data_IF_118189952114
#
_entry.id   IF_118189952114
#
_cell.length_a   1.000
_cell.length_b   1.000
_cell.length_c   1.000
_cell.angle_alpha   90.00
_cell.angle_beta   90.00
_cell.angle_gamma   90.00
#
_symmetry.space_group_name_H-M   'P 1'
#
loop_
_entity.id
_entity.type
_entity.pdbx_description
1 polymer ?
#
# COMPACT_ATOMS: atom_id res chain seq x y z
N UNK A 1 15.88 6.72 -3.50
CA UNK A 1 17.50 7.98 -2.52
C UNK A 1 18.50 7.98 -3.30
N UNK A 2 19.09 7.26 -3.51
CA UNK A 2 20.86 7.60 -4.12
C UNK A 2 20.87 8.06 -5.46
N UNK A 3 19.67 8.25 -6.10
CA UNK A 3 19.80 9.10 -7.72
C UNK A 3 19.50 10.39 -7.21
N UNK A 4 19.08 11.51 -6.10
CA UNK A 4 18.58 12.40 -5.47
C UNK A 4 20.47 12.92 -5.00
N UNK A 5 21.40 11.90 -4.97
CA UNK A 5 22.42 12.43 -3.68
C UNK A 5 23.00 13.37 -4.70
N UNK A 6 22.98 14.67 -3.96
CA UNK A 6 23.96 15.84 -4.48
C UNK A 6 23.49 16.50 -6.03
N UNK A 7 22.82 15.87 -6.35
CA UNK A 7 21.79 16.52 -7.95
C UNK A 7 20.97 17.52 -7.67
N UNK A 8 21.20 18.20 -8.57
CA UNK A 8 20.32 19.83 -8.85
C UNK A 8 18.91 19.72 -9.15
N UNK A 9 17.81 19.42 -8.35
CA UNK A 9 16.80 19.59 -8.48
C UNK A 9 15.52 20.92 -8.76
N UNK A 10 14.77 20.52 -9.66
CA UNK A 10 14.09 21.84 -9.97
C UNK A 10 12.52 21.53 -9.20
N UNK A 11 11.64 22.23 -8.63
CA UNK A 11 10.26 21.91 -8.24
C UNK A 11 9.40 23.04 -8.61
N UNK A 12 8.23 22.51 -9.98
CA UNK A 12 7.89 23.65 -10.40
C UNK A 12 6.70 23.48 -9.45
N UNK A 13 5.87 24.69 -8.79
CA UNK A 13 4.39 25.01 -8.17
C UNK A 13 4.91 24.88 -6.55
N UNK A 14 4.49 25.91 -5.57
CA UNK A 14 4.72 25.61 -4.21
C UNK A 14 3.37 25.70 -3.18
N UNK A 15 2.42 24.78 -3.60
CA UNK A 15 1.50 24.19 -3.05
C UNK A 15 1.90 23.08 -1.77
N UNK A 16 1.02 22.09 -1.17
CA UNK A 16 1.27 21.36 0.06
C UNK A 16 2.26 19.51 -1.16
N UNK A 17 2.16 19.53 -2.49
CA UNK A 17 2.60 18.78 -2.78
C UNK A 17 3.96 19.29 -3.27
N UNK A 18 4.30 20.47 -3.82
CA UNK A 18 5.57 20.92 -4.04
C UNK A 18 6.68 21.11 -2.90
N UNK A 19 5.78 21.74 -1.47
CA UNK A 19 6.43 21.62 -0.30
C UNK A 19 7.03 19.78 -0.02
N UNK A 20 6.07 18.96 -0.33
CA UNK A 20 6.64 17.71 0.13
C UNK A 20 7.25 17.06 -1.11
N UNK A 21 7.38 16.95 -1.72
CA UNK A 21 8.93 17.02 -2.55
C UNK A 21 9.73 18.04 -2.53
N UNK A 22 9.80 18.97 -1.98
CA UNK A 22 10.67 19.60 -1.88
C UNK A 22 11.69 19.47 -0.23
N UNK A 23 11.01 18.84 0.72
CA UNK A 23 11.40 18.12 2.10
C UNK A 23 11.62 16.83 1.62
N UNK A 24 11.49 15.93 0.86
CA UNK A 24 11.97 14.60 0.30
C UNK A 24 13.10 14.74 -0.38
N UNK A 25 13.27 15.34 -1.30
CA UNK A 25 14.63 15.56 -2.18
C UNK A 25 15.32 16.32 -1.29
N UNK A 26 15.41 17.11 -0.32
CA UNK A 26 16.14 17.60 0.40
C UNK A 26 16.89 16.42 1.90
N UNK A 27 15.74 15.64 1.65
CA UNK A 27 16.02 14.76 3.14
C UNK A 27 17.08 13.51 2.13
N UNK A 28 16.99 13.40 1.00
CA UNK A 28 17.72 13.01 -0.29
C UNK A 28 19.16 13.10 -0.57
N UNK A 29 19.40 14.32 -0.08
CA UNK A 29 20.50 15.18 0.01
C UNK A 29 20.70 15.59 -1.78
N UNK A 30 19.49 16.31 -2.37
CA UNK A 30 19.74 17.47 -3.44
C UNK A 30 19.75 18.71 -2.91
N UNK A 31 20.37 19.49 -4.12
CA UNK A 31 20.23 20.56 -3.90
C UNK A 31 19.06 21.11 -4.49
N UNK A 32 18.17 21.71 -4.03
CA UNK A 32 16.36 22.00 -4.30
C UNK A 32 16.45 23.46 -4.36
N UNK A 33 15.91 23.55 -6.03
CA UNK A 33 15.31 24.98 -5.97
C UNK A 33 13.34 24.72 -6.18
N UNK A 34 12.76 25.78 -5.64
CA UNK A 34 11.61 25.90 -5.82
C UNK A 34 11.14 27.09 -6.86
N UNK A 35 10.19 26.59 -7.79
CA UNK A 35 9.98 27.69 -8.61
C UNK A 35 8.48 27.90 -8.59
N UNK A 36 7.59 28.89 -8.66
CA UNK A 36 6.36 29.53 -8.79
C UNK A 36 6.12 30.94 -9.14
N UNK A 37 4.96 31.02 -10.03
CA UNK A 37 4.43 32.21 -10.62
C UNK A 37 4.19 33.14 -9.62
N UNK A 38 3.56 32.96 -8.75
CA UNK A 38 2.99 33.42 -7.95
C UNK A 38 4.22 34.09 -7.02
N UNK A 39 4.02 35.26 -6.52
CA UNK A 39 5.10 36.30 -5.42
C UNK A 39 5.25 35.78 -4.38
N UNK A 40 4.02 35.39 -3.45
CA UNK A 40 3.60 34.26 -2.26
C UNK A 40 2.83 33.21 -2.35
N UNK A 41 3.18 32.42 -2.78
CA UNK A 41 2.55 31.17 -3.17
C UNK A 41 2.18 30.40 -1.74
N UNK A 42 1.04 29.21 -1.42
CA UNK A 42 0.68 29.26 0.23
C UNK A 42 1.71 28.78 0.95
N UNK A 43 2.89 28.19 0.37
CA UNK A 43 3.56 27.20 1.71
C UNK A 43 5.14 28.12 1.83
N UNK A 44 5.32 29.24 1.45
CA UNK A 44 6.32 30.16 0.88
C UNK A 44 7.11 30.03 2.65
N UNK A 45 6.18 30.56 3.05
CA UNK A 45 6.45 30.73 4.33
C UNK A 45 6.97 29.46 5.28
N UNK A 46 6.32 28.12 5.52
CA UNK A 46 6.82 26.93 5.63
C UNK A 46 7.89 26.80 4.99
N UNK A 47 8.52 26.98 3.91
CA UNK A 47 9.54 26.16 2.65
C UNK A 47 10.70 27.36 3.76
N UNK A 48 10.68 28.71 3.79
CA UNK A 48 11.05 29.59 4.18
C UNK A 48 12.62 29.06 6.03
N UNK A 49 10.97 28.39 6.78
CA UNK A 49 11.63 28.59 8.30
C UNK A 49 12.28 26.58 8.13
N UNK A 50 11.49 26.17 7.44
CA UNK A 50 11.85 24.48 7.69
C UNK A 50 12.87 24.17 6.70
N UNK A 51 13.25 24.86 5.50
CA UNK A 51 14.47 24.38 4.14
C UNK A 51 14.74 26.01 4.02
N UNK A 52 15.60 26.49 4.67
CA UNK A 52 16.22 27.67 4.71
C UNK A 52 17.30 27.79 3.57
N UNK A 53 17.67 26.64 3.28
CA UNK A 53 18.66 26.43 2.33
C UNK A 53 18.01 26.17 0.89
N UNK A 54 16.91 25.50 0.63
CA UNK A 54 16.26 25.89 -0.57
C UNK A 54 16.12 26.66 -0.75
N UNK A 55 16.13 26.93 -2.20
CA UNK A 55 16.37 28.35 -3.17
C UNK A 55 14.60 28.54 -3.87
N UNK A 56 13.97 29.63 -3.31
CA UNK A 56 12.89 29.79 -3.80
C UNK A 56 13.07 31.22 -4.99
N UNK A 57 12.48 30.47 -6.15
CA UNK A 57 12.55 31.51 -7.26
C UNK A 57 11.09 31.99 -7.61
N UNK A 58 10.71 33.41 -7.69
CA UNK A 58 9.60 33.88 -8.48
C UNK A 58 9.82 34.17 -9.82
N UNK A 59 9.28 33.32 -10.82
CA UNK A 59 9.37 33.54 -12.27
C UNK A 59 8.05 32.23 -12.95
N UNK A 60 8.13 33.22 -14.55
CA UNK A 60 7.16 32.23 -15.15
C UNK A 60 7.49 30.66 -15.29
N UNK A 61 7.18 29.41 -15.55
CA UNK A 61 7.80 28.41 -16.03
C UNK A 61 8.32 28.38 -17.37
N UNK A 62 9.26 28.87 -18.21
CA UNK A 62 10.08 28.84 -19.23
C UNK A 62 11.23 28.10 -19.45
N UNK A 63 11.91 27.97 -20.53
CA UNK A 63 13.21 26.85 -20.49
C UNK A 63 14.21 27.21 -20.12
N UNK A 64 14.69 29.00 -19.71
CA UNK A 64 15.90 29.20 -19.24
C UNK A 64 15.79 28.46 -17.77
N UNK A 65 14.78 28.03 -17.20
CA UNK A 65 14.68 27.33 -16.22
C UNK A 65 15.91 26.22 -16.31
N UNK A 66 15.89 25.44 -16.89
CA UNK A 66 16.82 23.91 -17.44
C UNK A 66 17.89 24.59 -18.70
N UNK A 67 17.36 25.29 -19.40
CA UNK A 67 18.13 25.47 -20.41
C UNK A 67 20.08 26.15 -19.99
N UNK A 68 20.94 25.45 -20.31
CA UNK A 68 22.23 26.68 -19.48
C UNK A 68 22.56 26.06 -17.92
N UNK A 69 21.32 25.60 -17.35
CA UNK A 69 21.43 25.00 -15.87
C UNK A 69 22.15 23.80 -15.84
N UNK A 70 22.37 23.98 -14.31
CA UNK A 70 22.81 22.61 -13.89
C UNK A 70 22.11 21.71 -13.26
N UNK A 71 20.83 21.62 -13.77
CA UNK A 71 19.09 20.49 -13.47
C UNK A 71 19.62 19.56 -13.59
N UNK A 72 19.15 18.56 -13.18
CA UNK A 72 19.14 17.05 -13.19
C UNK A 72 17.45 16.51 -13.43
N UNK A 73 16.98 17.01 -12.15
CA UNK A 73 15.40 16.58 -12.35
C UNK A 73 14.55 17.52 -12.87
N UNK A 74 13.17 17.92 -12.69
CA UNK A 74 12.22 18.76 -12.53
C UNK A 74 10.93 18.30 -12.50
N UNK A 75 10.46 18.09 -11.24
CA UNK A 75 9.23 17.92 -10.85
C UNK A 75 7.93 18.38 -10.77
N UNK A 76 6.98 18.37 -10.59
CA UNK A 76 6.11 19.44 -11.01
C UNK A 76 4.89 18.83 -10.05
N UNK A 77 3.92 20.03 -9.36
CA UNK A 77 2.82 19.89 -8.67
C UNK A 77 1.76 19.14 -9.60
N UNK A 78 0.71 18.71 -9.05
CA UNK A 78 -0.58 18.05 -9.64
C UNK A 78 -1.38 19.23 -10.28
N UNK A 79 -1.42 20.34 -9.51
CA UNK A 79 -2.22 21.97 -9.65
C UNK A 79 -2.13 22.53 -11.17
N UNK A 80 -0.70 22.33 -11.39
CA UNK A 80 -0.16 23.21 -12.56
C UNK A 80 -0.53 22.50 -13.82
N UNK A 81 -0.98 23.28 -14.69
CA UNK A 81 -1.49 22.73 -16.74
C UNK A 81 -0.26 22.38 -17.15
N UNK A 82 -0.61 21.25 -17.70
CA UNK A 82 0.24 20.82 -18.81
C UNK A 82 0.47 21.85 -19.38
N UNK A 83 0.12 22.86 -20.22
CA UNK A 83 0.05 23.67 -21.26
C UNK A 83 0.80 25.14 -20.00
N UNK A 84 0.45 25.23 -18.90
CA UNK A 84 1.05 26.24 -18.37
C UNK A 84 3.07 25.79 -18.03
N UNK A 85 3.06 24.51 -18.07
CA UNK A 85 4.70 23.78 -17.49
C UNK A 85 5.33 23.43 -19.13
N UNK A 86 4.72 23.47 -20.42
CA UNK A 86 4.79 23.07 -21.47
C UNK A 86 6.56 23.22 -21.60
N UNK A 87 6.62 25.22 -21.64
CA UNK A 87 7.79 25.44 -22.38
C UNK A 87 9.44 24.41 -21.60
N UNK A 88 8.99 24.49 -19.83
CA UNK A 88 10.06 23.99 -18.86
C UNK A 88 9.97 22.56 -19.25
N UNK A 89 8.76 22.27 -19.16
CA UNK A 89 9.02 20.62 -19.50
C UNK A 89 9.50 20.04 -20.28
N UNK A 90 9.09 20.44 -21.83
CA UNK A 90 9.99 19.96 -23.15
C UNK A 90 11.58 20.20 -22.68
N UNK A 91 11.79 21.69 -22.38
CA UNK A 91 13.52 21.71 -22.56
C UNK A 91 13.73 20.50 -21.50
N UNK A 92 13.12 20.10 -20.29
CA UNK A 92 13.46 19.03 -19.47
C UNK A 92 13.64 17.81 -19.98
N UNK A 93 12.65 16.87 -21.18
CA UNK A 93 12.50 15.71 -21.54
C UNK A 93 13.53 15.92 -22.71
N UNK A 94 13.77 17.18 -23.78
CA UNK A 94 14.90 17.18 -24.45
C UNK A 94 16.32 17.26 -24.33
N UNK A 95 16.50 17.47 -23.22
CA UNK A 95 17.70 17.10 -22.20
C UNK A 95 17.86 16.58 -21.53
N UNK A 96 16.93 15.41 -21.95
CA UNK A 96 16.84 13.63 -21.29
C UNK A 96 17.09 13.99 -19.48
N UNK A 97 16.26 15.04 -18.90
CA UNK A 97 16.44 14.83 -17.51
C UNK A 97 15.43 14.32 -16.91
N UNK A 98 15.27 13.49 -15.18
CA UNK A 98 14.41 12.78 -14.86
C UNK A 98 13.30 13.89 -14.61
N UNK A 99 11.90 14.02 -15.05
CA UNK A 99 10.75 14.27 -15.30
C UNK A 99 10.13 13.77 -14.55
N UNK A 100 8.82 13.94 -13.27
CA UNK A 100 7.50 13.55 -12.96
C UNK A 100 6.93 14.21 -11.87
N UNK A 101 6.03 13.79 -11.02
CA UNK A 101 5.23 14.22 -10.14
C UNK A 101 5.94 13.94 -8.75
N UNK A 102 5.12 14.13 -7.54
CA UNK A 102 4.84 13.52 -5.94
C UNK A 102 5.04 11.86 -6.38
N UNK A 103 4.00 11.49 -6.97
CA UNK A 103 3.47 10.11 -7.20
C UNK A 103 4.78 9.19 -7.89
N UNK A 104 5.40 10.28 -8.92
CA UNK A 104 7.01 9.68 -9.75
C UNK A 104 7.73 9.51 -8.57
N UNK A 105 7.94 10.28 -7.65
CA UNK A 105 9.10 10.58 -6.30
C UNK A 105 8.44 9.11 -5.52
N UNK A 106 7.69 8.86 -5.06
CA UNK A 106 6.91 7.84 -3.73
C UNK A 106 6.82 7.04 -4.74
N UNK A 107 6.75 6.37 -5.80
CA UNK A 107 7.24 5.26 -6.65
C UNK A 107 8.36 4.89 -6.82
N UNK A 108 9.11 5.78 -7.19
CA UNK A 108 10.83 5.60 -6.84
C UNK A 108 11.31 5.48 -5.59
N UNK A 109 10.77 5.68 -4.59
CA UNK A 109 10.91 5.67 -3.23
C UNK A 109 10.58 4.16 -2.59
N UNK A 110 9.29 3.83 -2.64
CA UNK A 110 8.68 2.95 -2.32
C UNK A 110 10.08 1.31 -2.98
N UNK A 111 10.25 1.53 -4.68
CA UNK A 111 11.31 0.72 -5.22
C UNK A 111 12.58 0.69 -4.36
N UNK A 112 13.51 1.97 -4.34
CA UNK A 112 14.63 1.95 -3.45
C UNK A 112 14.25 1.15 -2.11
N UNK A 113 13.38 1.66 -1.44
CA UNK A 113 13.11 0.85 -0.15
C UNK A 113 12.85 -0.75 0.09
N UNK A 114 12.34 -1.35 -1.56
CA UNK A 114 12.06 -2.51 -1.89
C UNK A 114 13.69 -3.41 -1.24
N UNK A 115 14.26 -2.69 -2.63
CA UNK A 115 15.43 -3.48 -3.05
C UNK A 115 16.71 -3.15 -1.69
N UNK A 116 16.37 -1.98 -0.79
CA UNK A 116 17.52 -2.04 0.78
C UNK A 116 16.99 -2.77 1.81
N UNK A 117 15.77 -2.82 1.87
CA UNK A 117 15.04 -3.11 3.27
C UNK A 117 14.86 -4.20 2.91
N UNK A 118 14.56 -4.65 1.95
CA UNK A 118 12.89 -5.61 1.65
C UNK A 118 11.94 -5.55 1.81
N UNK A 119 11.52 -4.32 1.91
CA UNK A 119 9.71 -3.67 2.34
C UNK A 119 9.30 -3.44 0.88
N UNK A 120 8.18 -4.94 0.82
CA UNK A 120 7.45 -4.93 -0.37
C UNK A 120 6.01 -4.90 0.57
N UNK A 121 5.51 -3.71 0.60
CA UNK A 121 4.03 -3.03 0.95
C UNK A 121 3.35 -3.32 -0.15
N UNK A 122 1.81 -3.70 0.24
CA UNK A 122 0.73 -3.97 -0.54
C UNK A 122 0.62 -2.08 -0.91
N UNK A 123 -0.07 -1.85 -2.39
CA UNK A 123 -0.50 -0.35 -2.70
C UNK A 123 -1.84 -0.48 -3.19
N UNK A 124 -3.05 -0.21 -2.50
CA UNK A 124 -4.04 -0.22 -3.20
C UNK A 124 -4.68 1.53 -3.51
N UNK A 125 -5.07 1.80 -4.78
CA UNK A 125 -5.08 2.90 -5.06
C UNK A 125 -6.49 2.86 -5.92
N UNK A 126 -6.81 4.28 -5.29
CA UNK A 126 -8.13 4.72 -5.53
C UNK A 126 -8.49 6.11 -6.44
N UNK A 127 -9.37 6.17 -7.84
CA UNK A 127 -9.43 7.32 -8.62
C UNK A 127 -11.09 7.27 -8.76
N UNK A 128 -11.60 8.15 -9.19
CA UNK A 128 -12.78 7.97 -9.79
C UNK A 128 -13.38 9.64 -9.75
N UNK A 129 -14.33 10.32 -10.57
CA UNK A 129 -15.26 11.28 -10.31
C UNK A 129 -15.50 11.25 -8.96
N UNK A 130 -16.21 10.95 -8.55
CA UNK A 130 -16.64 10.42 -7.12
C UNK A 130 -16.41 9.36 -6.54
N UNK A 131 -16.64 9.57 -5.06
CA UNK A 131 -16.42 8.35 -4.34
C UNK A 131 -15.03 7.79 -3.57
N UNK A 132 -13.93 8.58 -4.06
CA UNK A 132 -13.09 8.46 -4.31
C UNK A 132 -12.32 8.61 -2.28
N UNK A 133 -12.47 9.58 -1.79
CA UNK A 133 -12.59 9.49 -0.41
C UNK A 133 -13.42 8.83 0.45
N UNK A 134 -14.45 8.41 0.52
CA UNK A 134 -15.30 7.06 0.81
C UNK A 134 -14.77 6.36 0.95
N UNK A 135 -14.25 5.70 -0.36
CA UNK A 135 -13.37 3.91 -0.96
C UNK A 135 -12.32 4.70 0.03
N UNK A 136 -11.15 5.44 0.46
CA UNK A 136 -10.27 5.30 0.51
C UNK A 136 -9.98 5.53 1.99
N UNK A 137 -11.14 6.04 2.79
CA UNK A 137 -11.15 5.95 4.20
C UNK A 137 -11.45 4.43 4.66
N UNK A 138 -12.41 3.92 4.12
CA UNK A 138 -13.59 2.72 4.34
C UNK A 138 -12.49 1.46 3.90
N UNK A 139 -11.16 1.30 3.08
CA UNK A 139 -10.73 0.68 2.92
C UNK A 139 -9.35 0.51 3.78
N UNK A 140 -9.10 1.85 4.14
CA UNK A 140 -8.16 2.20 5.08
C UNK A 140 -9.06 1.45 6.48
N UNK A 141 -9.90 2.01 7.20
CA UNK A 141 -10.14 1.26 7.73
C UNK A 141 -10.50 -0.30 8.55
N UNK A 142 -10.95 -0.62 7.45
CA UNK A 142 -11.26 -2.28 7.00
C UNK A 142 -9.96 -2.99 7.44
N UNK A 143 -9.11 -2.47 6.31
CA UNK A 143 -7.49 -3.13 6.61
C UNK A 143 -6.92 -2.90 8.39
N UNK A 144 -7.02 -1.77 9.03
CA UNK A 144 -6.65 -1.75 10.29
C UNK A 144 -7.74 -2.88 11.31
N UNK A 145 -8.78 -2.57 11.04
CA UNK A 145 -9.82 -3.66 11.67
C UNK A 145 -9.39 -5.15 11.40
N UNK A 146 -8.48 -5.50 10.20
CA UNK A 146 -7.98 -6.47 9.75
C UNK A 146 -7.08 -6.96 10.56
N UNK A 147 -5.68 -5.90 11.46
CA UNK A 147 -4.80 -6.06 12.12
C UNK A 147 -3.48 -5.64 11.16
N UNK A 148 -3.74 -5.31 10.48
CA UNK A 148 -2.63 -4.55 9.79
C UNK A 148 -2.37 -3.25 9.60
N UNK A 149 -1.23 -2.97 9.39
CA UNK A 149 -0.37 -1.53 9.95
C UNK A 149 -0.69 -0.90 8.17
N UNK A 150 -1.57 0.43 8.31
CA UNK A 150 -1.67 0.78 7.37
C UNK A 150 -1.60 2.59 7.40
N UNK A 151 -0.90 2.73 6.23
CA UNK A 151 -0.78 4.19 6.03
C UNK A 151 -1.87 4.67 4.48
N UNK A 152 -2.50 5.50 4.78
CA UNK A 152 -3.34 6.56 3.95
C UNK A 152 -3.11 7.54 3.43
N UNK A 153 -3.07 7.88 2.34
CA UNK A 153 -2.18 9.16 1.77
C UNK A 153 -2.93 10.23 0.08
N UNK A 154 -2.24 11.14 -0.14
CA UNK A 154 -2.53 11.51 -1.35
C UNK A 154 -4.07 12.78 -1.42
N UNK A 155 -4.58 12.54 -2.33
CA UNK A 155 -5.18 13.58 -2.84
C UNK A 155 -6.63 14.15 -1.32
N UNK A 156 -6.68 13.50 -0.67
CA UNK A 156 -7.17 12.96 0.37
C UNK A 156 -6.36 14.20 1.67
N UNK A 157 -5.07 14.28 1.36
CA UNK A 157 -4.08 14.43 2.56
C UNK A 157 -4.12 13.63 3.88
N UNK A 158 -2.93 13.55 4.44
CA UNK A 158 -1.71 14.44 3.70
C UNK A 158 -1.13 13.45 2.83
N UNK A 159 0.22 14.22 2.00
CA UNK A 159 0.77 14.19 1.00
C UNK A 159 1.16 12.78 1.20
N UNK A 160 1.87 12.47 -0.52
CA UNK A 160 2.71 10.75 -0.48
C UNK A 160 3.62 10.91 0.51
N UNK A 161 4.38 11.77 -0.03
CA UNK A 161 6.21 12.14 0.89
C UNK A 161 5.75 11.89 2.18
N UNK A 162 5.13 13.12 2.49
CA UNK A 162 5.05 13.22 3.78
C UNK A 162 4.25 12.29 4.51
N UNK A 163 4.05 11.11 4.55
CA UNK A 163 3.19 10.32 4.91
C UNK A 163 4.40 9.30 4.92
N UNK A 164 5.10 9.20 3.95
CA UNK A 164 6.17 8.47 3.74
C UNK A 164 7.45 8.07 4.39
N UNK A 165 7.64 9.89 4.72
CA UNK A 165 8.57 10.75 5.56
C UNK A 165 8.22 10.39 7.14
N UNK A 166 7.26 10.41 7.56
CA UNK A 166 6.53 10.13 8.95
C UNK A 166 6.60 8.68 8.99
N UNK A 167 6.35 7.99 8.03
CA UNK A 167 6.26 6.56 8.19
C UNK A 167 7.68 5.90 8.62
N UNK A 168 8.68 6.47 7.74
CA UNK A 168 10.20 5.90 8.14
C UNK A 168 10.63 6.75 9.38
N UNK A 169 10.45 7.92 9.90
CA UNK A 169 10.64 8.53 11.40
C UNK A 169 10.09 7.40 12.19
N UNK A 170 9.24 7.12 12.34
CA UNK A 170 8.26 6.59 13.01
C UNK A 170 8.95 5.39 13.05
N UNK A 171 9.07 4.37 12.09
CA UNK A 171 9.98 3.14 11.93
C UNK A 171 11.58 3.20 12.69
N UNK A 172 11.97 3.98 12.38
CA UNK A 172 13.10 3.92 12.69
C UNK A 172 13.20 4.73 14.21
N UNK A 173 12.41 5.40 14.98
CA UNK A 173 12.54 5.54 16.11
C UNK A 173 11.85 4.14 16.88
N UNK A 174 10.93 3.35 16.78
CA UNK A 174 10.38 2.32 17.50
C UNK A 174 11.72 0.90 16.89
N UNK A 175 12.09 1.02 15.91
CA UNK A 175 13.55 0.19 15.40
C UNK A 175 14.78 0.46 17.04
N UNK A 176 15.11 1.65 17.43
CA UNK A 176 15.99 2.29 18.23
C UNK A 176 15.71 2.07 19.62
N UNK A 177 14.14 2.08 19.95
CA UNK A 177 14.01 2.00 21.05
C UNK A 177 13.99 -0.31 21.21
N UNK A 178 13.63 -0.81 20.53
CA UNK A 178 13.53 -2.21 20.16
C UNK A 178 15.06 -2.51 20.25
N UNK A 179 15.87 -2.09 19.49
CA UNK A 179 17.16 -2.39 19.35
C UNK A 179 18.24 -2.06 21.30
N UNK A 180 17.57 -1.06 22.05
CA UNK A 180 18.10 -0.71 22.90
C UNK A 180 17.59 -1.64 24.65
N UNK A 181 16.12 -2.34 24.02
CA UNK A 181 15.84 -3.21 25.10
C UNK A 181 16.40 -4.78 24.72
N UNK A 182 16.62 -4.94 23.75
CA UNK A 182 16.93 -6.16 23.44
C UNK A 182 19.02 -5.85 23.69
N UNK A 183 19.66 -4.81 23.61
CA UNK A 183 20.91 -4.54 24.28
C UNK A 183 20.85 -4.31 26.17
N UNK A 184 19.83 -3.87 26.52
CA UNK A 184 19.69 -4.24 27.99
C UNK A 184 19.05 -5.39 28.36
N UNK A 185 18.60 -6.67 27.44
CA UNK A 185 18.10 -7.46 27.80
C UNK A 185 19.11 -8.66 27.34
N UNK A 186 19.99 -8.28 26.80
CA UNK A 186 21.45 -8.91 26.60
C UNK A 186 22.20 -8.93 27.31
N UNK A 187 22.66 -7.73 27.73
CA UNK A 187 23.01 -7.10 29.24
C UNK A 187 22.86 -7.67 30.20
N UNK A 188 21.98 -8.21 30.43
CA UNK A 188 21.25 -8.57 32.23
C UNK A 188 21.49 -9.90 31.96
N UNK A 189 20.86 -11.03 31.02
CA UNK A 189 21.29 -12.29 30.78
C UNK A 189 22.80 -12.59 30.33
N UNK A 190 23.73 -11.42 30.46
CA UNK A 190 25.42 -12.14 30.28
C UNK A 190 25.43 -11.49 31.66
N UNK A 191 24.99 -10.59 32.53
CA UNK A 191 25.14 -10.63 34.03
C UNK A 191 25.01 -12.31 34.49
N UNK A 192 23.52 -12.48 34.41
CA UNK A 192 23.14 -13.99 35.19
C UNK A 192 24.11 -14.98 34.63
N UNK A 193 24.18 -15.12 33.48
CA UNK A 193 24.84 -16.34 33.21
C UNK A 193 26.40 -16.15 33.65
N UNK A 194 27.19 -15.01 33.59
CA UNK A 194 28.52 -14.45 34.25
C UNK A 194 28.26 -15.09 36.21
N UNK A 195 27.12 -14.77 36.57
CA UNK A 195 27.29 -15.11 38.06
C UNK A 195 27.11 -16.44 38.15
N UNK A 196 26.25 -17.14 37.51
CA UNK A 196 25.65 -18.71 37.33
C UNK A 196 27.39 -19.17 37.16
N UNK A 197 28.08 -19.05 36.33
CA UNK A 197 29.42 -19.61 36.03
C UNK A 197 30.16 -19.49 37.07
N UNK A 198 30.51 -18.04 37.96
CA UNK A 198 30.85 -17.82 39.05
C UNK A 198 30.33 -18.59 40.22
N UNK A 199 29.04 -19.00 40.56
CA UNK A 199 28.71 -19.97 41.57
C UNK A 199 29.14 -21.64 40.87
N UNK A 200 29.19 -21.84 39.69
CA UNK A 200 29.42 -23.16 39.45
C UNK A 200 31.32 -23.21 39.51
N UNK A 201 32.02 -22.39 39.18
CA UNK A 201 33.32 -22.29 39.29
C UNK A 201 33.85 -22.40 41.07
N UNK A 202 32.80 -22.12 41.55
CA UNK A 202 33.10 -21.76 43.18
C UNK A 202 32.55 -23.30 43.69
N UNK A 203 31.67 -23.48 43.48
CA UNK A 203 30.98 -25.29 43.72
C UNK A 203 32.33 -25.94 43.41
N UNK A 204 33.18 -25.75 41.61
CA UNK A 204 34.27 -26.79 41.34
C UNK A 204 35.23 -26.73 41.98
N UNK A 205 35.77 -25.52 42.71
CA UNK A 205 36.56 -24.80 43.65
C UNK A 205 36.47 -25.49 45.01
N UNK A 206 35.90 -25.49 45.60
CA UNK A 206 35.39 -26.39 46.57
C UNK A 206 35.03 -27.93 46.80
N UNK A 207 34.86 -28.15 45.86
CA UNK A 207 35.14 -29.69 44.86
C UNK A 207 36.17 -30.26 45.08
N UNK A 208 36.79 -29.58 45.01
CA UNK A 208 38.56 -29.76 44.12
C UNK A 208 39.08 -29.66 45.66
N UNK A 209 39.20 -28.68 46.83
CA UNK A 209 39.57 -28.51 47.96
C UNK A 209 38.96 -29.62 48.88
N UNK A 210 37.88 -30.25 48.36
CA UNK A 210 37.38 -31.85 49.26
C UNK A 210 38.03 -32.81 49.10
N UNK A 211 38.01 -32.80 47.78
CA UNK A 211 39.21 -34.10 47.17
C UNK A 211 40.35 -33.79 47.60
N UNK A 212 40.86 -32.86 47.32
CA UNK A 212 42.49 -32.80 47.85
C UNK A 212 43.07 -33.41 49.40
N UNK A 213 41.64 -32.97 50.02
CA UNK A 213 41.96 -33.48 51.75
C UNK A 213 41.42 -35.11 52.17
N UNK A 214 40.88 -35.96 50.86
CA UNK A 214 40.47 -37.35 50.97
C UNK A 214 41.20 -37.83 50.42
N UNK A 215 42.67 -37.50 49.54
CA UNK A 215 43.69 -38.45 48.66
C UNK A 215 44.55 -38.56 49.78
N UNK A 216 44.45 -38.54 51.04
CA UNK A 216 45.93 -39.38 52.03
C UNK A 216 45.05 -40.47 52.65
N UNK A 217 44.47 -41.28 52.02
CA UNK A 217 43.97 -42.68 52.31
C UNK A 217 43.30 -43.42 51.46
N UNK A 218 43.61 -43.75 50.13
CA UNK A 218 43.06 -45.24 49.53
C UNK A 218 44.04 -45.78 48.80
N UNK A 219 44.30 -46.77 48.31
CA UNK A 219 45.09 -47.62 47.49
C UNK A 219 44.46 -47.73 46.24
N UNK A 220 44.48 -48.50 45.02
CA UNK A 220 44.25 -47.85 44.06
C UNK A 220 43.48 -50.11 43.64
N UNK A 221 42.72 -49.81 43.74
CA UNK A 221 41.75 -51.12 43.43
C UNK A 221 41.22 -51.25 42.19
N UNK A 222 41.54 -52.24 41.34
CA UNK A 222 41.56 -52.55 39.71
C UNK A 222 40.27 -53.03 39.28
N UNK A 223 39.54 -52.64 38.12
CA UNK A 223 37.91 -53.34 38.50
C UNK A 223 38.07 -52.83 36.99
N UNK A 224 37.75 -54.44 36.38
CA UNK A 224 37.81 -55.02 34.87
C UNK A 224 36.99 -54.55 34.44
N UNK A 225 36.61 -54.24 33.09
CA UNK A 225 35.87 -53.64 31.81
C UNK A 225 35.13 -54.83 30.92
N UNK A 226 33.90 -54.69 31.44
CA UNK A 226 33.14 -56.40 30.95
C UNK A 226 32.15 -55.22 29.85
N UNK A 227 32.71 -55.98 28.46
CA UNK A 227 31.94 -55.38 27.09
C UNK A 227 30.69 -56.72 27.55
N UNK A 228 29.55 -55.50 26.87
CA UNK A 228 27.89 -56.42 26.31
C UNK A 228 28.00 -55.86 24.92
N UNK A 229 28.52 -57.53 23.47
CA UNK A 229 28.14 -56.96 22.56
C UNK A 229 26.30 -57.29 22.35
N UNK A 230 25.52 -56.72 21.93
CA UNK A 230 23.72 -56.90 21.83
C UNK A 230 23.22 -56.44 20.68
N UNK A 231 23.60 -57.16 19.58
CA UNK A 231 22.89 -56.49 17.85
C UNK A 231 21.56 -56.65 18.30
N UNK A 232 20.50 -55.73 18.11
CA UNK A 232 19.23 -56.18 17.55
C UNK A 232 18.97 -55.32 16.14
N UNK A 233 18.77 -56.56 15.68
CA UNK A 233 18.17 -56.18 14.13
C UNK A 233 16.87 -55.77 14.13
N UNK A 234 16.80 -54.48 13.78
CA UNK A 234 15.54 -53.91 13.11
C UNK A 234 15.21 -54.04 11.87
N UNK A 235 13.56 -54.32 11.62
CA UNK A 235 12.70 -55.08 10.76
C UNK A 235 12.80 -53.04 10.27
N UNK A 236 13.40 -53.42 8.93
CA UNK A 236 12.91 -51.73 8.09
C UNK A 236 11.60 -51.99 7.60
N UNK A 237 10.12 -51.01 7.74
CA UNK A 237 9.63 -51.16 6.51
C UNK A 237 9.53 -50.20 5.10
N UNK A 238 9.22 -50.80 4.03
CA UNK A 238 9.47 -50.45 2.82
C UNK A 238 8.89 -48.89 2.62
N UNK A 239 9.85 -47.63 3.24
CA UNK A 239 9.57 -46.24 2.30
C UNK A 239 9.33 -46.43 1.09
N UNK A 240 8.34 -45.89 0.19
CA UNK A 240 8.57 -45.61 -0.86
C UNK A 240 8.75 -44.24 -0.74
N UNK A 241 10.12 -44.25 -2.13
CA UNK A 241 10.78 -42.84 -1.97
C UNK A 241 9.68 -41.89 -2.91
N UNK A 242 8.66 -41.28 -2.42
CA UNK A 242 8.42 -39.72 -2.55
C UNK A 242 9.35 -38.53 -2.58
N UNK A 243 9.38 -38.10 -4.00
CA UNK A 243 10.72 -36.72 -3.55
C UNK A 243 10.23 -35.71 -2.91
N UNK A 244 11.07 -35.59 -1.76
CA UNK A 244 10.80 -34.63 -0.77
C UNK A 244 9.58 -33.40 -1.07
N UNK A 245 8.50 -32.84 -0.84
CA UNK A 245 7.41 -31.84 -1.36
C UNK A 245 8.46 -30.65 -0.39
N UNK A 246 9.40 -30.04 -1.45
CA UNK A 246 9.81 -28.81 -1.11
C UNK A 246 9.11 -27.59 -0.34
N UNK A 247 9.04 -27.11 0.76
CA UNK A 247 8.15 -26.58 1.34
C UNK A 247 7.93 -24.93 0.67
N UNK A 248 6.88 -24.22 -0.05
CA UNK A 248 7.06 -23.11 -0.21
C UNK A 248 8.22 -22.27 0.20
N UNK A 249 9.10 -21.25 -0.20
CA UNK A 249 10.14 -20.59 0.65
C UNK A 249 9.03 -19.90 1.44
N UNK A 250 9.71 -19.62 2.90
CA UNK A 250 9.10 -18.67 3.59
C UNK A 250 8.64 -17.23 3.10
N UNK A 251 7.50 -17.12 3.09
CA UNK A 251 7.17 -14.80 2.63
C UNK A 251 8.81 -14.31 3.29
N UNK A 252 8.62 -13.53 2.41
CA UNK A 252 9.77 -12.48 2.75
C UNK A 252 9.64 -11.76 4.22
N UNK A 253 10.39 -11.74 4.50
CA UNK A 253 9.91 -10.92 6.21
C UNK A 253 10.19 -9.44 6.25
N UNK A 254 8.36 -9.57 6.58
CA UNK A 254 7.39 -8.19 6.54
C UNK A 254 8.56 -7.14 7.32
N UNK A 255 8.62 -6.01 7.40
CA UNK A 255 9.03 -4.61 8.27
C UNK A 255 8.26 -5.00 9.22
N UNK A 256 9.36 -4.69 10.71
CA UNK A 256 8.65 -4.62 11.79
C UNK A 256 7.37 -3.52 11.89
N UNK A 257 7.84 -2.14 11.67
CA UNK A 257 7.21 -1.05 12.03
C UNK A 257 6.88 -0.22 10.67
N UNK A 258 7.60 -0.46 9.53
CA UNK A 258 6.47 0.69 8.19
C UNK A 258 5.24 -0.29 8.14
N UNK A 259 4.28 0.77 7.50
CA UNK A 259 3.43 0.07 6.77
C UNK A 259 2.71 -1.05 5.90
N UNK A 260 2.19 -1.86 6.39
CA UNK A 260 1.86 -3.08 5.25
C UNK A 260 1.16 -3.06 3.98
N UNK A 261 -0.22 -2.20 4.68
CA UNK A 261 -0.50 -1.43 3.22
C UNK A 261 -0.79 0.04 3.09
N UNK A 262 -0.35 0.52 1.67
CA UNK A 262 -0.46 1.94 1.36
C UNK A 262 -1.85 1.78 0.61
N UNK A 263 -2.56 2.85 0.97
CA UNK A 263 -4.57 2.89 0.42
C UNK A 263 -3.78 4.90 0.06
N UNK A 264 -3.92 4.89 -1.27
CA UNK A 264 -3.40 5.91 -1.88
C UNK A 264 -5.07 6.62 -2.73
N UNK A 265 -5.25 7.67 -2.24
CA UNK A 265 -6.28 8.87 -3.19
C UNK A 265 -6.18 9.26 -4.27
N UNK A 266 -5.98 8.82 -5.59
CA UNK A 266 -5.17 9.68 -6.30
C UNK A 266 -6.34 10.67 -7.36
N UNK A 267 -6.04 12.00 -7.88
CA UNK A 267 -6.62 12.25 -8.61
C UNK A 267 -6.47 12.33 -10.20
N UNK A 268 -7.23 12.60 -10.85
CA UNK A 268 -6.46 12.48 -12.67
C UNK A 268 -5.48 13.46 -12.79
N UNK A 269 -5.27 14.34 -12.06
CA UNK A 269 -3.97 15.21 -12.02
C UNK A 269 -2.50 14.62 -11.49
N UNK A 270 -2.73 14.48 -10.61
CA UNK A 270 -1.65 13.56 -9.91
C UNK A 270 -1.27 11.97 -10.87
N UNK A 271 -2.04 11.51 -11.52
CA UNK A 271 -1.94 10.19 -12.15
C UNK A 271 -1.61 11.21 -13.99
N UNK A 272 -1.52 11.87 -13.74
CA UNK A 272 -0.87 12.60 -15.53
C UNK A 272 1.00 12.87 -15.65
N UNK A 273 1.41 11.58 -16.62
CA UNK A 273 2.73 11.93 -16.88
C UNK A 273 3.22 11.07 -15.82
N UNK A 274 2.34 9.98 -14.97
CA UNK A 274 3.10 9.08 -14.46
C UNK A 274 3.79 7.96 -14.90
N UNK A 275 4.22 7.32 -15.57
CA UNK A 275 4.82 6.09 -15.88
C UNK A 275 5.55 4.56 -15.11
N UNK A 276 5.77 5.03 -13.77
CA UNK A 276 6.47 4.40 -12.99
C UNK A 276 5.67 3.62 -12.03
N UNK A 277 4.42 4.21 -11.32
CA UNK A 277 3.20 3.28 -10.55
C UNK A 277 2.97 2.15 -10.58
N UNK A 278 2.85 1.03 -10.07
CA UNK A 278 2.68 -0.26 -10.21
C UNK A 278 2.02 -0.83 -8.77
N UNK A 279 0.76 -0.45 -8.75
CA UNK A 279 0.02 -0.87 -7.07
C UNK A 279 -0.25 -2.52 -7.77
N UNK A 280 -0.65 -2.68 -5.96
CA UNK A 280 -0.72 -4.31 -6.12
C UNK A 280 -2.48 -4.66 -6.61
N UNK A 281 -3.24 -3.82 -6.12
CA UNK A 281 -4.56 -3.56 -6.62
C UNK A 281 -5.28 -2.18 -6.83
N UNK A 282 -5.71 -1.71 -8.26
CA UNK A 282 -6.41 -0.36 -8.03
C UNK A 282 -7.97 -0.09 -8.77
N UNK A 283 -8.64 0.92 -8.33
CA UNK A 283 -9.84 1.15 -9.02
C UNK A 283 -9.93 2.19 -9.48
N UNK A 284 -11.10 2.62 -10.35
CA UNK A 284 -11.37 3.76 -11.29
C UNK A 284 -13.07 3.71 -10.64
N UNK A 285 -13.40 4.07 -10.02
CA UNK A 285 -14.99 3.92 -9.30
C UNK A 285 -16.23 4.24 -10.21
N UNK A 286 -15.77 5.86 -10.68
CA UNK A 286 -16.44 5.79 -11.89
C UNK A 286 -16.05 7.38 -12.56
N UNK A 287 -16.80 7.50 -13.88
CA UNK A 287 -15.79 8.52 -14.78
C UNK A 287 -17.47 9.15 -15.45
N UNK A 288 -17.71 10.45 -14.88
CA UNK A 288 -18.41 11.80 -15.34
C UNK A 288 -17.75 12.77 -15.63
N UNK A 289 -18.54 13.41 -16.18
CA UNK A 289 -18.11 14.37 -16.91
C UNK A 289 -17.67 15.08 -15.56
N UNK A 290 -15.98 15.72 -15.78
CA UNK A 290 -15.36 16.49 -14.89
C UNK A 290 -14.01 17.26 -15.08
N UNK A 291 -13.38 18.30 -15.13
CA UNK A 291 -12.07 18.32 -15.66
C UNK A 291 -11.78 18.58 -16.96
N UNK A 292 -12.99 18.66 -18.14
CA UNK A 292 -12.80 18.67 -19.51
C UNK A 292 -12.34 20.40 -19.89
N UNK A 293 -11.89 20.77 -19.05
CA UNK A 293 -11.12 22.12 -19.38
C UNK A 293 -9.81 21.31 -19.27
N UNK A 294 -9.31 20.64 -18.46
CA UNK A 294 -7.55 20.09 -18.27
C UNK A 294 -7.67 19.09 -19.28
N UNK A 295 -8.28 18.14 -19.28
CA UNK A 295 -8.05 16.94 -20.01
C UNK A 295 -9.11 17.28 -21.57
N UNK A 296 -9.32 17.88 -22.04
CA UNK A 296 -10.04 18.23 -23.23
C UNK A 296 -10.85 17.42 -23.75
N UNK A 297 -11.43 16.15 -23.43
CA UNK A 297 -12.04 15.33 -23.36
C UNK A 297 -12.47 13.87 -22.44
N UNK A 298 -14.02 13.60 -21.98
CA UNK A 298 -13.73 12.50 -21.42
C UNK A 298 -12.79 11.24 -21.75
N UNK A 299 -12.30 11.06 -23.28
CA UNK A 299 -11.36 9.51 -23.37
C UNK A 299 -10.41 10.68 -22.87
N UNK A 300 -9.45 11.50 -22.70
CA UNK A 300 -8.35 11.84 -22.06
C UNK A 300 -8.22 11.80 -20.34
N UNK A 301 -9.91 12.12 -20.64
CA UNK A 301 -9.82 12.25 -18.54
C UNK A 301 -10.00 10.44 -18.28
N UNK A 302 -10.25 9.97 -18.99
CA UNK A 302 -10.36 8.30 -18.69
C UNK A 302 -8.96 7.90 -18.95
N UNK A 303 -8.14 8.10 -19.53
CA UNK A 303 -6.78 7.69 -20.02
C UNK A 303 -5.64 8.08 -19.22
N UNK A 304 -6.28 9.20 -18.46
CA UNK A 304 -5.38 9.77 -17.04
C UNK A 304 -5.55 9.25 -16.37
N UNK A 305 -6.62 8.83 -15.96
CA UNK A 305 -7.07 7.91 -14.66
C UNK A 305 -6.62 6.57 -14.59
N UNK A 306 -7.00 5.65 -15.88
CA UNK A 306 -6.41 4.55 -16.48
C UNK A 306 -4.87 4.32 -16.01
N UNK A 307 -3.64 5.39 -15.77
CA UNK A 307 -2.74 4.85 -15.24
C UNK A 307 -2.53 4.34 -14.11
N UNK A 308 -3.49 4.74 -13.38
CA UNK A 308 -3.74 4.27 -11.87
C UNK A 308 -3.68 2.73 -11.76
N UNK A 309 -3.99 2.04 -13.12
CA UNK A 309 -3.48 0.31 -13.26
C UNK A 309 -2.24 0.03 -13.46
N UNK A 310 -1.54 0.77 -13.76
CA UNK A 310 -0.07 0.28 -14.03
C UNK A 310 -0.01 -0.55 -14.89
N UNK A 311 1.22 -1.74 -14.74
CA UNK A 311 0.95 -2.80 -15.94
C UNK A 311 0.92 -3.87 -15.77
N UNK A 312 0.58 -4.12 -14.04
CA UNK A 312 0.20 -5.74 -13.47
C UNK A 312 -0.86 -5.38 -12.29
N UNK A 313 -0.85 -4.22 -11.90
CA UNK A 313 -2.24 -4.02 -10.93
C UNK A 313 -3.47 -5.16 -11.19
N UNK A 314 -3.85 -5.63 -10.39
CA UNK A 314 -5.42 -5.73 -10.21
C UNK A 314 -6.24 -5.13 -10.19
N UNK A 315 -7.15 -4.66 -11.53
CA UNK A 315 -8.26 -4.21 -11.94
C UNK A 315 -9.08 -4.65 -11.07
N UNK A 316 -9.55 -3.22 -10.40
CA UNK A 316 -10.80 -3.37 -9.84
C UNK A 316 -12.23 -2.38 -10.30
N UNK A 317 -13.11 -3.39 -10.78
CA UNK A 317 -13.74 -2.17 -11.95
C UNK A 317 -15.24 -2.01 -11.60
N UNK A 318 -15.81 -1.23 -11.59
CA UNK A 318 -17.41 -0.76 -11.70
C UNK A 318 -18.10 -1.03 -12.92
N UNK A 319 -18.79 -2.52 -13.08
CA UNK A 319 -18.99 -3.21 -14.40
C UNK A 319 -20.59 -2.05 -14.25
N UNK A 320 -21.32 -1.27 -13.77
CA UNK A 320 -22.15 -0.11 -13.96
C UNK A 320 -21.61 0.98 -14.83
N UNK A 321 -20.16 1.13 -15.11
CA UNK A 321 -19.87 2.11 -15.68
C UNK A 321 -18.98 1.47 -16.81
N UNK A 322 -20.29 2.03 -18.13
CA UNK A 322 -19.28 1.47 -19.19
C UNK A 322 -17.95 2.30 -19.52
N UNK A 323 -17.52 3.54 -19.46
CA UNK A 323 -16.50 4.33 -19.45
C UNK A 323 -15.49 3.67 -18.44
N UNK A 324 -15.77 3.18 -17.23
CA UNK A 324 -14.76 2.21 -16.38
C UNK A 324 -14.29 0.95 -17.42
N UNK A 325 -15.40 0.06 -17.54
CA UNK A 325 -15.21 -1.18 -18.17
C UNK A 325 -14.83 -1.02 -19.65
N UNK A 326 -14.62 0.17 -20.52
CA UNK A 326 -13.66 0.09 -21.70
C UNK A 326 -12.16 0.79 -21.17
N UNK A 327 -11.80 0.99 -20.20
CA UNK A 327 -10.46 0.82 -19.67
C UNK A 327 -10.10 -0.59 -19.49
N UNK A 328 -10.55 -2.20 -19.40
CA UNK A 328 -9.93 -3.12 -19.42
C UNK A 328 -9.47 -3.35 -21.07
N UNK A 329 -8.23 -3.34 -20.99
CA UNK A 329 -7.27 -3.93 -22.09
C UNK A 329 -8.26 -5.19 -23.01
N UNK A 330 -8.24 -5.14 -24.17
CA UNK A 330 -8.51 -6.49 -25.71
C UNK A 330 -7.23 -7.53 -24.84
N UNK A 331 -8.20 -8.34 -24.41
CA UNK A 331 -6.78 -9.91 -24.69
C UNK A 331 -6.16 -9.77 -25.89
N UNK A 332 -4.67 -10.52 -24.76
CA UNK A 332 -3.74 -10.34 -25.94
C UNK A 332 -3.75 -11.93 -26.22
N UNK A 333 -4.17 -12.30 -27.40
CA UNK A 333 -3.85 -13.48 -28.09
C UNK A 333 -2.12 -13.97 -28.46
N UNK A 334 -2.56 -15.26 -27.48
CA UNK A 334 -0.70 -15.92 -27.61
C UNK A 334 -1.11 -16.75 -28.84
N UNK A 335 -0.05 -17.25 -29.14
CA UNK A 335 -0.09 -18.28 -30.29
C UNK A 335 -0.21 -19.67 -29.78
N UNK A 336 -1.68 -20.51 -29.97
CA UNK A 336 -1.68 -21.85 -29.20
C UNK A 336 -1.58 -21.48 -27.42
N UNK A 337 -2.07 -20.63 -27.21
CA UNK A 337 -2.77 -20.94 -25.74
C UNK A 337 -3.78 -19.98 -25.77
N UNK A 338 -4.19 -19.82 -24.72
CA UNK A 338 -6.03 -19.24 -24.46
C UNK A 338 -5.54 -17.35 -24.00
N UNK A 339 -6.13 -16.68 -24.69
CA UNK A 339 -6.09 -15.53 -24.72
C UNK A 339 -5.61 -15.14 -23.57
N UNK A 340 -4.56 -14.19 -23.42
CA UNK A 340 -4.57 -13.62 -21.74
C UNK A 340 -5.39 -12.25 -21.95
N UNK A 341 -6.51 -12.43 -20.57
CA UNK A 341 -7.23 -11.12 -20.18
C UNK A 341 -6.32 -10.70 -18.82
N UNK A 342 -6.29 -9.65 -18.92
CA UNK A 342 -6.19 -8.50 -17.70
C UNK A 342 -6.58 -8.95 -16.21
N UNK A 343 -5.91 -8.90 -15.65
CA UNK A 343 -6.39 -9.95 -14.42
C UNK A 343 -7.19 -8.62 -13.81
N UNK A 344 -8.28 -9.02 -13.33
CA UNK A 344 -9.65 -8.28 -12.56
C UNK A 344 -10.68 -8.52 -12.35
N UNK A 345 -11.03 -7.96 -11.34
CA UNK A 345 -12.37 -8.61 -10.85
C UNK A 345 -13.77 -7.33 -11.13
N UNK A 346 -14.71 -7.03 -10.58
CA UNK A 346 -15.68 -6.14 -11.08
C UNK A 346 -16.36 -6.29 -9.76
N UNK A 347 -17.18 -5.05 -9.63
CA UNK A 347 -18.47 -4.24 -8.44
C UNK A 347 -19.83 -3.78 -9.38
N UNK A 348 -20.87 -4.45 -8.40
CA UNK A 348 -22.03 -3.77 -9.22
C UNK A 348 -23.21 -4.03 -8.42
N UNK A 349 -23.89 -3.55 -8.84
CA UNK A 349 -25.54 -3.62 -7.90
C UNK A 349 -26.32 -4.47 -8.47
N UNK A 350 -25.93 -5.22 -9.36
CA UNK A 350 -26.67 -6.85 -9.61
C UNK A 350 -25.95 -7.93 -9.33
N UNK A 351 -26.34 -9.15 -9.09
CA UNK A 351 -25.72 -10.29 -8.89
C UNK A 351 -24.66 -10.74 -9.79
N UNK A 352 -23.71 -10.78 -8.93
CA UNK A 352 -22.23 -11.34 -9.53
C UNK A 352 -22.25 -12.79 -10.13
N UNK A 353 -21.48 -12.37 -11.44
CA UNK A 353 -21.63 -14.12 -12.50
C UNK A 353 -20.61 -14.47 -12.69
N UNK A 354 -19.62 -14.00 -11.75
CA UNK A 354 -17.97 -14.54 -11.90
C UNK A 354 -17.60 -14.83 -10.95
N UNK A 355 -16.48 -16.02 -10.47
CA UNK A 355 -15.55 -15.94 -9.15
C UNK A 355 -14.78 -14.73 -9.27
N UNK A 356 -14.43 -14.06 -7.91
CA UNK A 356 -14.13 -12.98 -7.65
C UNK A 356 -14.89 -11.45 -7.41
N UNK A 357 -15.78 -12.07 -8.36
CA UNK A 357 -16.99 -10.42 -8.35
C UNK A 357 -17.74 -10.35 -7.17
N UNK A 358 -18.05 -8.93 -7.15
CA UNK A 358 -18.41 -8.48 -6.03
C UNK A 358 -19.94 -7.86 -6.69
N UNK A 359 -21.03 -7.87 -5.74
CA UNK A 359 -22.36 -7.65 -6.40
C UNK A 359 -23.51 -7.53 -4.54
N UNK A 360 -24.59 -7.49 -5.14
CA UNK A 360 -25.54 -6.94 -4.51
C UNK A 360 -26.83 -7.73 -4.84
N UNK A 361 -27.48 -8.58 -3.78
CA UNK A 361 -28.58 -9.93 -4.00
C UNK A 361 -29.83 -8.91 -3.50
N UNK A 362 -30.75 -8.87 -4.00
CA UNK A 362 -32.13 -8.95 -3.63
C UNK A 362 -33.02 -10.52 -3.17
N UNK A 363 -32.95 -10.44 -2.02
CA UNK A 363 -33.80 -11.69 -1.11
C UNK A 363 -34.62 -11.37 -0.34
N UNK A 364 -35.49 -11.96 -0.21
CA UNK A 364 -37.05 -11.66 0.69
C UNK A 364 -37.18 -10.36 1.39
N UNK A 365 -37.26 -9.58 0.58
CA UNK A 365 -37.49 -7.46 0.79
C UNK A 365 -36.09 -7.01 1.33
N UNK A 366 -34.42 -7.91 1.49
CA UNK A 366 -33.87 -7.37 1.93
C UNK A 366 -32.52 -6.92 0.53
N UNK A 367 -31.39 -6.23 0.57
CA UNK A 367 -30.89 -5.75 0.19
C UNK A 367 -28.95 -6.89 0.45
N UNK A 368 -28.77 -7.77 0.09
CA UNK A 368 -27.62 -8.23 0.11
C UNK A 368 -26.45 -7.42 0.13
N UNK A 369 -24.91 -7.36 0.51
CA UNK A 369 -23.61 -7.51 0.07
C UNK A 369 -22.98 -9.22 -0.43
N UNK A 370 -22.84 -9.33 -1.64
CA UNK A 370 -22.21 -10.52 -1.99
C UNK A 370 -21.09 -10.60 -3.10
N UNK A 371 -20.70 -11.54 -2.54
CA UNK A 371 -19.76 -11.90 -3.56
C UNK A 371 -19.71 -13.23 -4.39
N UNK A 372 -19.35 -13.56 -5.78
CA UNK A 372 -19.07 -14.95 -6.41
C UNK A 372 -17.93 -15.77 -5.89
N UNK A 373 -17.97 -17.18 -5.69
CA UNK A 373 -16.97 -17.58 -4.97
C UNK A 373 -17.29 -18.90 -6.34
N UNK A 374 -15.91 -19.61 -7.00
CA UNK A 374 -15.69 -21.09 -7.42
C UNK A 374 -17.06 -21.88 -6.57
N UNK A 375 -17.92 -22.62 -6.99
CA UNK A 375 -18.77 -23.21 -6.37
C UNK A 375 -17.99 -24.73 -5.78
N UNK A 376 -16.98 -25.62 -6.63
CA UNK A 376 -15.73 -26.27 -6.24
C UNK A 376 -14.66 -25.85 -6.77
N UNK A 377 -13.45 -25.66 -5.70
CA UNK A 377 -12.29 -25.64 -5.71
C UNK A 377 -11.37 -26.62 -5.97
N UNK A 378 -11.79 -28.22 -5.80
CA UNK A 378 -11.50 -29.08 -6.20
C UNK A 378 -11.20 -29.98 -7.30
N UNK A 379 -12.22 -29.47 -8.09
CA UNK A 379 -12.98 -30.14 -9.66
C UNK A 379 -11.86 -29.55 -11.14
N UNK A 380 -11.09 -30.16 -11.05
CA UNK A 380 -10.43 -29.76 -12.59
C UNK A 380 -11.33 -29.30 -13.74
N UNK A 381 -11.17 -28.06 -13.94
CA UNK A 381 -12.21 -28.09 -14.62
C UNK A 381 -12.12 -27.98 -16.10
N UNK A 382 -13.53 -28.83 -17.07
CA UNK A 382 -13.18 -29.14 -18.10
C UNK A 382 -12.99 -28.31 -19.13
N UNK A 383 -12.74 -27.56 -20.11
CA UNK A 383 -12.99 -27.19 -21.13
C UNK A 383 -14.09 -26.47 -21.68
N UNK A 384 -15.09 -27.24 -21.22
CA UNK A 384 -16.44 -26.79 -21.78
C UNK A 384 -17.64 -26.65 -20.44
N UNK A 385 -17.48 -26.79 -19.58
CA UNK A 385 -18.24 -26.60 -18.22
C UNK A 385 -18.06 -25.07 -17.96
N UNK A 386 -19.65 -24.51 -17.78
CA UNK A 386 -20.52 -23.22 -17.13
C UNK A 386 -19.54 -23.19 -15.86
N UNK A 387 -19.16 -21.91 -15.49
CA UNK A 387 -18.74 -21.34 -14.01
C UNK A 387 -19.41 -21.74 -13.03
N UNK A 388 -19.77 -22.89 -12.53
CA UNK A 388 -20.68 -23.00 -11.59
C UNK A 388 -20.07 -21.85 -10.78
N UNK A 389 -21.13 -20.65 -9.83
CA UNK A 389 -20.49 -19.83 -9.03
C UNK A 389 -21.60 -19.63 -7.40
N UNK A 390 -20.85 -20.07 -6.53
CA UNK A 390 -21.83 -20.22 -4.98
C UNK A 390 -21.54 -18.53 -4.59
N UNK A 391 -22.69 -17.85 -4.23
CA UNK A 391 -22.89 -16.42 -3.61
C UNK A 391 -22.90 -16.83 -2.43
N UNK A 392 -21.82 -16.18 -1.74
CA UNK A 392 -21.79 -15.95 -0.58
C UNK A 392 -21.81 -13.92 -0.28
N UNK A 393 -23.12 -14.65 0.90
CA UNK A 393 -23.61 -13.11 1.62
C UNK A 393 -23.16 -12.82 2.61
N UNK A 394 -22.78 -11.47 2.60
CA UNK A 394 -22.21 -10.73 3.60
C UNK A 394 -22.88 -9.91 4.67
N UNK A 395 -23.43 -9.36 4.76
CA UNK A 395 -24.19 -8.43 5.39
C UNK A 395 -25.47 -7.53 4.24
N UNK A 396 -26.76 -7.64 5.00
CA UNK A 396 -27.57 -6.46 4.50
C UNK A 396 -27.12 -5.37 4.14
N UNK A 397 -27.20 -4.50 3.31
CA UNK A 397 -27.00 -3.44 2.74
C UNK A 397 -27.26 -2.33 3.97
N UNK A 398 -28.08 -2.18 4.85
CA UNK A 398 -29.05 -1.53 5.31
C UNK A 398 -28.26 -1.67 6.83
N UNK A 399 -27.53 -2.42 7.23
CA UNK A 399 -26.52 -2.35 8.37
C UNK A 399 -25.90 -1.55 8.12
N UNK A 400 -25.29 -1.16 6.91
CA UNK A 400 -24.25 0.23 6.64
C UNK A 400 -24.75 1.20 7.19
N UNK A 401 -24.17 1.97 7.62
CA UNK A 401 -24.24 3.33 8.20
C UNK A 401 -24.77 4.39 7.30
N UNK A 402 -23.28 4.24 6.18
CA UNK A 402 -23.97 4.95 4.83
C UNK A 402 -24.52 4.59 4.03
N UNK A 403 -25.66 5.46 3.79
CA UNK A 403 -26.80 5.31 2.96
C UNK A 403 -26.46 5.48 1.77
N UNK A 404 -27.63 4.71 0.68
CA UNK A 404 -27.89 5.03 -0.20
C UNK A 404 -26.94 3.51 -1.35
N UNK A 405 -27.79 3.65 -2.60
CA UNK A 405 -26.69 2.63 -3.22
C UNK A 405 -25.33 2.87 -4.12
N UNK A 406 -25.26 3.85 -3.98
CA UNK A 406 -23.41 4.20 -4.54
C UNK A 406 -23.11 3.72 -3.32
N UNK A 407 -23.36 4.01 -1.79
CA UNK A 407 -22.02 3.84 -1.12
C UNK A 407 -22.41 1.91 -0.45
N UNK A 408 -23.26 1.28 -0.96
CA UNK A 408 -23.12 -0.33 -1.15
C UNK A 408 -22.12 -0.38 -2.13
N UNK A 409 -22.20 0.01 -3.23
CA UNK A 409 -21.45 -0.25 -4.04
C UNK A 409 -19.65 0.20 -3.86
N UNK A 410 -19.55 1.55 -3.24
CA UNK A 410 -18.28 2.06 -2.51
C UNK A 410 -17.74 0.93 -1.16
N UNK A 411 -18.70 0.14 -0.27
CA UNK A 411 -18.43 -0.36 0.37
C UNK A 411 -17.96 -1.94 -0.67
N UNK A 412 -18.55 -2.44 -1.48
CA UNK A 412 -18.09 -3.17 -2.05
C UNK A 412 -16.63 -3.32 -2.89
N UNK A 413 -16.95 -2.40 -3.65
CA UNK A 413 -15.28 -1.49 -3.94
C UNK A 413 -14.03 -1.47 -3.21
N UNK A 414 -14.54 -1.16 -1.55
CA UNK A 414 -13.51 -1.22 -0.68
C UNK A 414 -13.01 -2.92 0.24
N UNK A 415 -14.06 -3.35 -0.08
CA UNK A 415 -13.87 -5.00 0.24
C UNK A 415 -12.92 -5.30 -0.90
N UNK A 416 -13.31 -6.04 -1.90
CA UNK A 416 -12.45 -5.91 -3.06
C UNK A 416 -11.43 -5.52 -2.68
N UNK A 417 -11.05 -4.09 -2.67
CA UNK A 417 -9.53 -3.81 -2.47
C UNK A 417 -9.11 -4.49 -1.16
N UNK A 418 -9.57 -4.72 -0.10
CA UNK A 418 -9.28 -4.80 1.22
C UNK A 418 -8.68 -6.28 1.32
N UNK A 419 -9.46 -7.20 0.27
CA UNK A 419 -9.30 -8.42 0.12
C UNK A 419 -8.14 -8.93 -0.94
N UNK A 420 -7.77 -7.86 -1.54
CA UNK A 420 -6.54 -8.25 -2.42
C UNK A 420 -5.14 -7.92 -2.11
N UNK A 421 -5.35 -7.40 -0.44
CA UNK A 421 -4.06 -7.16 0.49
C UNK A 421 -4.28 -7.94 1.28
N UNK A 422 -5.07 -9.10 1.39
CA UNK A 422 -5.18 -10.08 1.61
C UNK A 422 -5.77 -9.73 3.63
N UNK A 423 -6.54 -9.11 3.36
CA UNK A 423 -7.15 -8.71 5.23
C UNK A 423 -8.33 -9.67 5.01
N UNK A 424 -8.71 -10.35 6.14
CA UNK A 424 -9.73 -11.47 6.64
C UNK A 424 -11.18 -10.86 6.58
N UNK A 425 -12.54 -11.82 6.14
CA UNK A 425 -13.61 -11.16 5.89
C UNK A 425 -14.08 -10.66 7.37
N UNK A 426 -14.45 -10.77 8.04
CA UNK A 426 -14.71 -10.77 9.37
C UNK A 426 -14.82 -9.82 9.82
N UNK A 427 -13.31 -9.21 10.41
CA UNK A 427 -13.27 -8.21 10.69
C UNK A 427 -13.62 -6.91 9.98
N UNK A 428 -13.55 -7.19 8.59
CA UNK A 428 -13.83 -6.07 7.36
C UNK A 428 -15.47 -6.07 7.91
N UNK A 429 -16.08 -6.95 7.63
CA UNK A 429 -18.10 -6.97 7.88
C UNK A 429 -17.85 -6.08 9.47
N UNK A 430 -17.13 -6.11 10.14
CA UNK A 430 -17.38 -5.67 11.64
C UNK A 430 -17.24 -3.82 11.51
N UNK A 431 -15.93 -3.59 10.45
CA UNK A 431 -15.81 -2.28 10.12
C UNK A 431 -16.85 -1.37 9.32
N UNK A 432 -17.19 -2.50 8.14
CA UNK A 432 -18.46 -1.96 7.48
C UNK A 432 -19.18 -1.01 8.34
N UNK A 433 -19.74 -2.34 9.57
CA UNK A 433 -20.78 -1.53 10.86
C UNK A 433 -20.36 0.06 11.55
N UNK A 434 -19.36 0.00 11.46
CA UNK A 434 -18.91 1.09 12.14
C UNK A 434 -18.68 1.94 11.39
N UNK A 435 -18.23 1.92 10.15
CA UNK A 435 -17.81 2.98 9.51
C UNK A 435 -19.23 4.10 9.35
N UNK A 436 -19.13 5.75 9.54
CA UNK A 436 -20.00 6.74 9.95
C UNK A 436 -19.91 7.46 8.57
N UNK A 437 -19.00 7.54 7.72
CA UNK A 437 -18.67 7.93 6.60
C UNK A 437 -17.74 9.32 6.93
N UNK A 438 -17.42 10.21 5.79
CA UNK A 438 -16.22 11.23 5.72
C UNK A 438 -17.27 12.36 6.18
N UNK A 439 -17.04 13.95 6.49
CA UNK A 439 -17.35 15.28 7.29
C UNK A 439 -17.98 15.64 5.68
N UNK A 440 -19.23 16.38 5.71
CA UNK A 440 -19.35 17.08 4.58
C UNK A 440 -19.76 15.95 2.63
N UNK A 441 -20.29 14.51 3.36
CA UNK A 441 -20.39 13.71 2.35
C UNK A 441 -21.62 13.04 2.92
N UNK A 442 -22.67 13.27 2.45
CA UNK A 442 -24.33 12.62 2.97
C UNK A 442 -23.89 12.70 4.18
N UNK A 443 -23.40 13.26 4.89
CA UNK A 443 -23.05 13.77 6.85
C UNK A 443 -24.64 13.90 6.88
N UNK A 444 -25.30 13.18 8.33
CA UNK A 444 -26.67 12.91 8.94
C UNK A 444 -26.25 14.45 9.59
N UNK A 445 -27.07 15.52 9.72
CA UNK A 445 -26.85 16.57 10.09
C UNK A 445 -28.10 16.85 11.81
N UNK A 446 -29.52 16.76 11.21
CA UNK A 446 -29.81 16.69 12.25
C UNK A 446 -31.82 15.77 11.39
N UNK A 447 -32.65 15.34 12.39
CA UNK A 447 -33.57 15.06 12.40
C UNK A 447 -34.68 16.05 13.15
N UNK A 448 -35.56 17.23 12.12
CA UNK A 448 -36.60 17.45 12.51
C UNK A 448 -38.25 17.37 11.77
N UNK A 449 -39.03 17.15 12.29
CA UNK A 449 -40.34 17.01 12.10
C UNK A 449 -40.41 15.62 11.53
N UNK A 450 -39.34 15.03 11.20
CA UNK A 450 -39.34 13.38 11.11
C UNK A 450 -38.74 13.74 9.32
N UNK A 451 -38.13 15.38 9.06
CA UNK A 451 -37.30 15.33 7.90
C UNK A 451 -36.02 15.51 8.05
N UNK A 452 -35.14 14.26 8.01
CA UNK A 452 -33.77 14.50 7.53
C UNK A 452 -33.10 15.14 6.96
N UNK A 453 -31.97 15.52 7.43
CA UNK A 453 -31.18 16.91 7.04
C UNK A 453 -29.57 16.08 6.89
N UNK A 454 -29.35 16.49 5.75
CA UNK A 454 -28.03 15.85 5.34
C UNK A 454 -26.94 17.18 5.01
N UNK A 455 -25.74 17.25 5.24
CA UNK A 455 -24.79 17.98 4.62
C UNK A 455 -23.87 16.84 3.44
N UNK A 456 -23.80 17.69 2.22
CA UNK A 456 -22.88 17.37 1.43
C UNK A 456 -22.42 18.25 0.48
N UNK A 457 -21.92 19.15 1.05
CA UNK A 457 -20.93 20.26 0.89
C UNK A 457 -20.11 20.07 -0.50
N UNK A 458 -19.65 19.18 -0.12
CA UNK A 458 -18.28 18.24 -1.09
C UNK A 458 -18.98 17.51 -2.42
N UNK A 459 -20.13 17.37 -2.54
CA UNK A 459 -20.68 17.37 -4.13
C UNK A 459 -20.43 18.26 -4.79
N UNK A 460 -19.72 18.42 -5.98
CA UNK A 460 -19.21 19.43 -6.65
C UNK A 460 -19.19 19.33 -8.09
N UNK A 461 -20.02 17.96 -8.73
CA UNK A 461 -20.40 18.24 -9.92
C UNK A 461 -21.65 17.21 -10.06
N UNK A 462 -22.74 16.74 -10.98
CA UNK A 462 -23.99 16.70 -11.19
C UNK A 462 -23.94 15.04 -10.60
N UNK A 463 -22.98 14.48 -10.92
CA UNK A 463 -22.80 12.65 -10.94
C UNK A 463 -22.65 12.83 -9.45
N UNK A 464 -21.99 13.32 -8.31
CA UNK A 464 -22.24 13.70 -7.08
C UNK A 464 -23.41 13.95 -6.44
N UNK A 465 -24.67 14.32 -6.90
CA UNK A 465 -25.84 14.62 -6.33
C UNK A 465 -26.81 13.57 -6.85
#
# INVERSE_FOLDING_TARGET
>A
MLQLQNQSVLILGLGDSGLAMARWCVRCGAQVSVVDTREAPPQLAVLRTELPQVRFIHSAFDATLVEGQEVRAVFKSPGLSPESVAPVWQAAQAAGLWVGTELTLFAQALHDLQTRMAYHPKVLAITGTNGKTTVTSLTGQLLARAGQRVAVAGNIGPTLLDTLTQALDAAAEQQAVADQAAAEQAAEKAAEDAAQAAIEQQAADELAAAAALDTAEAEPVAVEEAQEDAAVQDDQPFEVDLPPLVPPPPPPPEHPYLPQVWVLELSSFQLEGVDNFEPTAATVLNLTQDHLDWHGSMAGYGAAKARIFGQQALMVLNREDAGVMALLPEPVRVKLQKPQVRAHITFGGDLPQRPGDYGIEFVNGMTWLVRALEADETRKRRKDDEEEIHIQRFMPADALRIRGRHNALNALAALALATSAGASLAPMLYGLREYRGEPHRVEPVTVLDGVEYFDDSKGTNVGAT
#
